data_IF_783891594634
#
_entry.id   IF_783891594634
#
_cell.length_a   1.000
_cell.length_b   1.000
_cell.length_c   1.000
_cell.angle_alpha   90.00
_cell.angle_beta   90.00
_cell.angle_gamma   90.00
#
_symmetry.space_group_name_H-M   'P 1'
#
loop_
_entity.id
_entity.type
_entity.pdbx_description
1 polymer ?
#
# COMPACT_ATOMS: atom_id res chain seq x y z
N UNK A 1 -5.37 15.23 -5.41
CA UNK A 1 -4.52 14.06 -5.95
C UNK A 1 -4.04 13.65 -7.41
N UNK A 2 -3.40 13.19 -7.84
CA UNK A 2 -2.54 13.02 -9.04
C UNK A 2 -3.83 12.37 -10.04
N UNK A 3 -3.93 12.67 -11.35
CA UNK A 3 -4.47 11.89 -12.07
C UNK A 3 -4.61 10.46 -11.82
N UNK A 4 -5.59 9.68 -12.38
CA UNK A 4 -5.90 8.31 -12.22
C UNK A 4 -5.26 7.94 -13.30
N UNK A 5 -4.43 7.59 -13.79
CA UNK A 5 -3.52 6.88 -15.05
C UNK A 5 -2.27 6.06 -14.58
N UNK A 6 -1.92 4.91 -15.84
CA UNK A 6 -0.73 4.18 -15.18
C UNK A 6 0.99 4.92 -15.05
N UNK A 7 0.82 6.07 -15.39
CA UNK A 7 1.85 7.05 -14.68
C UNK A 7 1.90 7.21 -13.50
N UNK A 8 0.82 7.72 -12.70
CA UNK A 8 0.64 8.16 -11.43
C UNK A 8 0.18 6.92 -10.68
N UNK A 9 -0.39 5.74 -10.71
CA UNK A 9 -1.20 4.74 -10.28
C UNK A 9 -0.59 3.22 -10.75
N UNK A 10 -0.52 2.41 -10.16
CA UNK A 10 0.01 1.52 -10.68
C UNK A 10 -1.54 0.31 -10.55
N UNK A 11 -1.21 -0.49 -11.93
CA UNK A 11 -2.39 -1.54 -11.75
C UNK A 11 -2.41 -2.72 -10.79
N UNK A 12 -3.82 -3.10 -10.32
CA UNK A 12 -3.93 -4.38 -9.16
C UNK A 12 -3.05 -5.25 -8.53
N UNK A 13 -2.93 -5.79 -10.33
CA UNK A 13 -1.79 -7.06 -10.54
C UNK A 13 -0.43 -6.41 -10.06
N UNK A 14 -0.07 -5.20 -10.06
CA UNK A 14 1.37 -5.04 -9.57
C UNK A 14 1.56 -4.79 -8.16
N UNK A 15 0.50 -4.57 -7.26
CA UNK A 15 0.67 -4.62 -5.80
C UNK A 15 -0.30 -3.02 -5.17
N UNK A 16 -0.96 -2.93 -6.55
CA UNK A 16 -2.13 -1.34 -6.44
C UNK A 16 -1.06 -0.21 -6.16
N UNK A 17 -2.39 0.79 -5.70
CA UNK A 17 -1.52 2.14 -4.89
C UNK A 17 -0.21 3.04 -6.30
N UNK A 18 -0.28 4.41 -5.58
CA UNK A 18 0.92 5.08 -6.31
C UNK A 18 2.19 5.03 -7.09
N UNK A 19 2.52 5.00 -7.36
CA UNK A 19 4.17 5.19 -8.33
C UNK A 19 4.54 6.28 -8.04
N UNK A 20 6.03 6.26 -7.82
CA UNK A 20 7.13 7.32 -7.27
C UNK A 20 6.29 8.40 -8.23
N UNK A 21 6.07 8.60 -9.46
CA UNK A 21 5.87 9.60 -10.09
C UNK A 21 3.97 10.29 -8.99
N UNK A 22 3.39 8.87 -9.20
CA UNK A 22 2.14 9.78 -8.21
C UNK A 22 2.03 9.96 -7.02
N UNK A 23 3.39 9.54 -6.41
CA UNK A 23 3.20 9.92 -4.73
C UNK A 23 4.60 11.57 -4.78
N UNK A 24 4.87 11.93 -5.82
CA UNK A 24 5.59 13.07 -6.36
C UNK A 24 5.03 14.54 -6.34
N UNK A 25 4.02 13.71 -7.47
CA UNK A 25 2.99 14.80 -7.70
C UNK A 25 1.49 15.06 -7.19
N UNK A 26 1.77 13.79 -6.16
CA UNK A 26 0.60 13.92 -4.62
C UNK A 26 1.31 15.19 -3.80
N UNK A 27 2.62 14.77 -3.18
CA UNK A 27 3.19 15.64 -2.25
C UNK A 27 3.39 17.12 -2.71
N UNK A 28 3.65 17.66 -4.16
CA UNK A 28 3.96 18.44 -4.83
C UNK A 28 2.50 19.70 -4.85
N UNK A 29 1.15 18.93 -4.87
CA UNK A 29 0.13 19.26 -4.78
C UNK A 29 -0.51 19.32 -3.28
N UNK A 30 0.12 18.66 -2.53
CA UNK A 30 0.49 18.91 -1.04
C UNK A 30 0.83 19.41 0.11
N UNK A 31 1.62 20.42 0.29
CA UNK A 31 2.69 20.47 0.99
C UNK A 31 2.62 19.88 2.33
N UNK A 32 3.64 19.78 2.86
CA UNK A 32 3.34 19.08 4.13
C UNK A 32 2.68 17.76 4.25
N UNK A 33 3.04 17.18 3.52
CA UNK A 33 2.03 15.99 3.61
C UNK A 33 2.93 14.79 4.06
N UNK A 34 2.19 13.84 4.75
CA UNK A 34 2.45 12.75 5.64
C UNK A 34 2.57 11.79 5.01
N UNK A 35 2.51 11.71 3.85
CA UNK A 35 2.32 10.45 3.04
C UNK A 35 3.01 9.42 2.91
N UNK A 36 3.02 8.16 3.39
CA UNK A 36 3.75 7.14 3.93
C UNK A 36 3.68 6.31 2.55
N UNK A 37 4.64 5.63 2.24
CA UNK A 37 4.85 4.30 1.09
C UNK A 37 4.67 2.88 1.25
N UNK A 38 4.45 2.06 0.77
CA UNK A 38 4.59 0.64 1.32
C UNK A 38 5.97 0.26 1.60
N UNK A 39 6.29 -0.36 2.55
CA UNK A 39 7.84 -1.01 2.80
C UNK A 39 8.16 -2.33 2.18
N UNK A 40 8.98 -2.16 0.77
CA UNK A 40 8.97 -2.91 0.19
C UNK A 40 10.42 -4.01 0.01
N UNK A 41 11.49 -3.45 1.12
CA UNK A 41 12.72 -4.17 1.32
C UNK A 41 12.83 -4.84 2.32
N UNK A 42 13.71 -5.31 2.76
CA UNK A 42 14.37 -6.13 4.05
C UNK A 42 14.59 -5.12 5.01
N UNK A 43 13.50 -5.12 6.04
CA UNK A 43 13.45 -4.37 7.28
C UNK A 43 14.37 -4.57 8.48
N UNK A 44 15.00 -3.54 9.23
CA UNK A 44 15.82 -4.14 10.17
C UNK A 44 14.61 -4.00 11.14
N UNK A 45 14.95 -5.34 11.95
CA UNK A 45 13.77 -5.09 13.01
C UNK A 45 13.72 -4.13 14.02
N UNK A 46 12.77 -3.67 14.85
CA UNK A 46 12.79 -2.45 15.27
C UNK A 46 12.74 -1.01 14.65
N UNK A 47 12.94 -1.31 13.82
CA UNK A 47 12.95 -0.15 13.06
C UNK A 47 11.85 0.60 12.74
N UNK A 48 11.34 1.94 11.91
CA UNK A 48 10.29 2.85 12.12
C UNK A 48 9.40 2.70 11.10
N UNK A 49 10.16 1.50 9.84
CA UNK A 49 9.47 0.65 8.69
C UNK A 49 9.29 -0.65 9.03
N UNK A 50 9.53 -1.36 9.78
CA UNK A 50 9.21 -2.48 10.32
C UNK A 50 7.81 -2.45 11.35
N UNK A 51 7.83 -1.41 12.45
CA UNK A 51 7.10 -0.79 12.72
C UNK A 51 5.68 -0.64 12.16
N UNK A 52 6.17 0.51 11.10
CA UNK A 52 4.81 0.62 10.08
C UNK A 52 4.13 -0.72 9.31
N UNK A 53 4.70 -1.19 8.59
CA UNK A 53 5.00 -2.04 8.29
C UNK A 53 3.69 -3.11 9.38
N UNK A 54 4.30 -3.46 10.50
CA UNK A 54 3.54 -4.09 11.50
C UNK A 54 1.75 -3.50 11.44
N UNK A 55 2.11 -2.32 11.47
CA UNK A 55 0.66 -1.27 11.77
C UNK A 55 -0.07 -1.44 10.14
N UNK A 56 0.29 -1.51 8.98
CA UNK A 56 -0.53 -1.57 8.03
C UNK A 56 -0.88 -2.82 8.13
N UNK A 57 -0.36 -4.33 8.12
CA UNK A 57 -0.45 -5.57 8.08
C UNK A 57 -1.79 -5.80 9.12
N UNK A 58 -2.08 -5.46 10.39
CA UNK A 58 -2.80 -5.24 11.21
C UNK A 58 -4.33 -5.01 11.05
N UNK A 59 -3.99 -3.41 10.60
CA UNK A 59 -5.26 -2.97 10.08
C UNK A 59 -5.73 -3.39 8.72
N UNK A 60 -5.12 -4.06 7.82
CA UNK A 60 -5.66 -4.41 6.78
C UNK A 60 -6.38 -5.75 6.86
N UNK A 61 -5.66 -6.70 7.88
CA UNK A 61 -6.28 -8.12 8.43
C UNK A 61 -7.50 -7.32 8.59
N UNK A 62 -7.88 -6.60 9.50
CA UNK A 62 -9.06 -6.13 10.46
C UNK A 62 -10.21 -5.64 8.96
N UNK A 63 -9.80 -4.82 8.10
CA UNK A 63 -10.19 -4.51 6.93
C UNK A 63 -10.84 -5.62 6.23
N UNK A 64 -10.12 -7.06 6.18
CA UNK A 64 -10.28 -7.83 5.28
C UNK A 64 -11.04 -8.87 6.41
N UNK A 65 -11.21 -9.20 6.98
CA UNK A 65 -12.45 -9.68 8.11
C UNK A 65 -13.20 -8.63 8.10
N UNK A 66 -13.75 -7.76 8.14
CA UNK A 66 -14.76 -6.83 8.23
C UNK A 66 -15.49 -6.90 7.16
N UNK A 67 -15.01 -7.39 5.94
CA UNK A 67 -15.26 -7.60 4.28
C UNK A 67 -15.92 -8.93 4.12
N UNK A 68 -15.34 -9.79 4.93
CA UNK A 68 -15.17 -11.31 4.90
C UNK A 68 -14.43 -11.58 3.89
N UNK A 69 -13.13 -10.80 3.43
CA UNK A 69 -12.00 -11.17 2.33
C UNK A 69 -11.14 -12.32 2.46
N UNK A 70 -11.29 -13.13 2.19
CA UNK A 70 -10.16 -14.18 2.08
C UNK A 70 -9.07 -13.94 1.31
N UNK A 71 -7.68 -13.56 1.51
CA UNK A 71 -6.92 -13.35 0.17
C UNK A 71 -6.76 -14.76 -0.43
N UNK A 72 -6.38 -16.01 0.18
CA UNK A 72 -6.17 -16.85 -0.73
C UNK A 72 -7.26 -16.93 -1.59
N UNK A 73 -8.30 -17.17 -1.31
CA UNK A 73 -9.37 -17.40 -2.57
C UNK A 73 -9.81 -16.26 -3.30
N UNK A 74 -9.30 -15.07 -2.58
CA UNK A 74 -9.79 -14.04 -4.07
C UNK A 74 -8.19 -13.14 -4.13
N UNK A 75 -7.15 -13.35 -4.31
CA UNK A 75 -5.98 -13.05 -4.52
C UNK A 75 -6.07 -11.89 -5.43
N UNK A 76 -7.00 -11.65 -6.01
CA UNK A 76 -7.00 -10.62 -6.95
C UNK A 76 -7.97 -9.19 -6.38
N UNK A 77 -8.32 -9.57 -5.57
CA UNK A 77 -9.08 -8.34 -4.40
C UNK A 77 -7.85 -7.34 -4.68
N UNK A 78 -8.04 -6.04 -4.32
CA UNK A 78 -7.12 -4.89 -4.36
C UNK A 78 -6.26 -5.11 -2.85
N UNK A 79 -7.36 -5.24 -1.56
CA UNK A 79 -6.63 -5.27 -0.19
C UNK A 79 -5.56 -6.56 -0.65
N UNK A 80 -5.90 -7.31 -1.27
CA UNK A 80 -4.59 -8.72 -1.34
C UNK A 80 -4.14 -8.55 -1.99
N UNK A 81 -3.80 -7.57 -3.01
CA UNK A 81 -2.61 -7.38 -3.66
C UNK A 81 -1.79 -5.83 -2.74
N UNK A 82 -2.66 -5.52 -1.88
CA UNK A 82 -1.94 -4.26 -1.03
C UNK A 82 -1.57 -5.36 -0.10
N UNK A 83 -1.79 -6.10 0.28
CA UNK A 83 -1.09 -6.69 1.70
C UNK A 83 0.00 -7.29 1.00
N UNK A 84 -0.11 -8.26 -0.11
CA UNK A 84 0.98 -8.55 -0.69
C UNK A 84 2.42 -7.70 -1.34
N UNK A 85 2.48 -6.51 -1.42
CA UNK A 85 2.93 -5.73 -1.59
C UNK A 85 3.98 -5.41 -0.56
N UNK A 86 3.32 -4.87 0.61
CA UNK A 86 3.42 -4.77 2.19
C UNK A 86 4.10 -5.81 2.81
N UNK A 87 4.32 -7.21 2.00
CA UNK A 87 4.41 -7.85 2.42
C UNK A 87 4.15 -8.77 4.08
N UNK A 88 2.54 -8.48 3.98
CA UNK A 88 1.82 -9.55 4.59
C UNK A 88 0.92 -10.59 3.91
#
# INVERSE_FOLDING_TARGET
MPSRNKKNFRPTKSGAGMTEAGVRAYRRKNPGSKLQTAVTGKVKKGSKDAKRRKSFCARSAGQAKMHNINCKKTPNKRICQARRRWKC
#
